data_IF_844102685874
#
_entry.id   IF_844102685874
#
_cell.length_a   1.000
_cell.length_b   1.000
_cell.length_c   1.000
_cell.angle_alpha   90.00
_cell.angle_beta   90.00
_cell.angle_gamma   90.00
#
_symmetry.space_group_name_H-M   'P 1'
#
loop_
_entity.id
_entity.type
_entity.pdbx_description
1 polymer ?
#
# COMPACT_ATOMS: atom_id res chain seq x y z
N UNK A 1 5.21 -6.20 -15.44
CA UNK A 1 4.26 -6.47 -14.35
C UNK A 1 4.36 -5.59 -13.34
N UNK A 2 3.45 -4.68 -13.00
CA UNK A 2 3.59 -3.93 -11.83
C UNK A 2 2.27 -4.29 -10.82
N UNK A 3 1.55 -5.25 -9.77
CA UNK A 3 0.56 -5.37 -9.07
C UNK A 3 0.51 -4.32 -7.95
N UNK A 4 -0.40 -3.35 -8.34
CA UNK A 4 -0.66 -2.38 -7.04
C UNK A 4 -2.02 -2.95 -5.76
N UNK A 5 -1.58 -2.59 -5.05
CA UNK A 5 -2.69 -2.89 -3.72
C UNK A 5 -2.82 -1.76 -3.13
N UNK A 6 -4.47 -1.98 -3.63
CA UNK A 6 -4.89 -0.60 -2.52
C UNK A 6 -5.82 -1.05 -1.85
N UNK A 7 -6.19 0.09 -0.38
CA UNK A 7 -7.36 0.26 0.47
C UNK A 7 -6.78 0.95 1.93
N UNK A 8 -7.82 0.68 2.83
CA UNK A 8 -7.27 1.57 3.69
C UNK A 8 -6.29 1.00 4.93
N UNK A 9 -5.78 1.93 5.80
CA UNK A 9 -4.94 1.30 6.80
C UNK A 9 -5.43 0.51 7.51
N UNK A 10 -4.65 -0.97 7.86
CA UNK A 10 -4.69 -1.91 8.89
C UNK A 10 -5.96 -3.15 8.15
N UNK A 11 -5.60 -2.75 6.54
CA UNK A 11 -6.23 -4.05 5.84
C UNK A 11 -5.31 -5.22 5.56
N UNK A 12 -3.91 -5.14 5.88
CA UNK A 12 -3.73 -5.80 5.91
C UNK A 12 -1.91 -5.87 4.29
N UNK A 13 -2.11 -4.77 3.23
CA UNK A 13 -1.49 -4.66 2.64
C UNK A 13 -0.33 -5.03 2.08
N UNK A 14 0.45 -4.39 3.82
CA UNK A 14 1.79 -4.86 3.87
C UNK A 14 2.21 -6.45 3.70
N UNK A 15 1.45 -7.23 4.28
CA UNK A 15 1.42 -8.65 5.22
C UNK A 15 1.05 -9.13 3.52
N UNK A 16 0.12 -9.17 2.79
CA UNK A 16 -0.28 -9.65 1.72
C UNK A 16 0.82 -9.29 0.85
N UNK A 17 1.02 -7.91 0.61
CA UNK A 17 1.74 -7.88 -0.65
C UNK A 17 3.16 -8.42 -0.90
N UNK A 18 3.79 -8.43 0.49
CA UNK A 18 5.15 -9.37 0.17
C UNK A 18 4.97 -10.70 0.58
N UNK A 19 3.70 -11.08 0.81
CA UNK A 19 3.60 -12.53 0.57
C UNK A 19 3.37 -12.80 -1.19
N UNK A 20 2.57 -11.76 -1.61
CA UNK A 20 2.08 -12.22 -3.13
C UNK A 20 3.71 -11.96 -3.82
N UNK A 21 4.36 -10.96 -3.70
CA UNK A 21 5.70 -10.32 -4.21
C UNK A 21 6.48 -12.01 -4.14
N UNK A 22 6.52 -12.53 -2.86
CA UNK A 22 7.03 -13.98 -2.98
C UNK A 22 6.91 -14.99 -4.24
N UNK A 23 5.47 -15.16 -4.08
CA UNK A 23 4.80 -16.40 -4.68
C UNK A 23 5.12 -15.82 -6.30
N UNK A 24 5.05 -14.61 -7.02
CA UNK A 24 5.04 -14.11 -8.06
C UNK A 24 6.83 -14.13 -8.57
N UNK A 25 7.54 -14.33 -7.26
CA UNK A 25 8.97 -14.06 -7.94
C UNK A 25 9.22 -12.42 -7.83
N UNK A 26 8.31 -11.65 -7.26
CA UNK A 26 8.64 -10.41 -7.89
C UNK A 26 9.45 -9.51 -6.36
N UNK A 27 9.91 -8.63 -6.75
CA UNK A 27 10.37 -7.42 -5.64
C UNK A 27 8.82 -6.91 -5.10
N UNK A 28 9.50 -6.42 -3.60
CA UNK A 28 8.06 -5.83 -2.82
C UNK A 28 8.29 -3.98 -2.62
N UNK A 29 7.66 -3.32 -3.06
CA UNK A 29 7.47 -1.92 -2.40
C UNK A 29 6.40 -1.51 -1.88
N UNK A 30 7.08 -0.76 -0.70
CA UNK A 30 5.41 0.21 -0.43
C UNK A 30 6.21 1.38 -0.46
N UNK A 31 4.88 1.98 -1.44
CA UNK A 31 5.45 3.83 -1.25
C UNK A 31 5.65 4.44 0.09
N UNK A 32 4.74 4.58 0.97
CA UNK A 32 5.45 5.09 2.07
C UNK A 32 6.83 5.30 2.84
N UNK A 33 7.30 3.97 2.72
CA UNK A 33 8.71 3.82 3.31
C UNK A 33 9.09 3.98 2.33
N UNK A 34 9.66 3.80 1.18
CA UNK A 34 10.39 4.80 0.07
C UNK A 34 10.41 6.05 0.03
N UNK A 35 9.35 6.89 0.45
CA UNK A 35 9.39 8.22 0.50
C UNK A 35 10.01 8.55 1.64
N UNK A 36 9.86 7.81 2.86
CA UNK A 36 10.33 8.31 3.94
C UNK A 36 11.78 8.01 4.10
N UNK A 37 12.35 6.82 3.19
CA UNK A 37 13.66 6.87 3.07
C UNK A 37 14.33 7.89 2.07
N UNK A 38 13.66 8.70 1.17
CA UNK A 38 13.74 9.65 0.20
C UNK A 38 13.78 10.75 0.90
N UNK A 39 12.77 10.79 1.66
CA UNK A 39 12.52 12.20 2.24
C UNK A 39 13.83 12.27 3.83
N UNK A 40 14.33 11.13 4.39
CA UNK A 40 14.98 11.15 5.81
C UNK A 40 14.14 11.35 6.89
N UNK A 41 12.62 11.76 6.55
CA UNK A 41 11.42 12.05 7.95
C UNK A 41 10.51 10.79 7.67
N UNK A 42 9.47 10.34 8.87
CA UNK A 42 8.58 9.40 8.57
C UNK A 42 7.51 10.83 8.04
N UNK A 43 6.61 9.57 7.87
CA UNK A 43 5.25 10.69 7.00
C UNK A 43 4.63 11.38 7.84
N UNK A 44 4.70 11.34 8.95
CA UNK A 44 3.37 12.15 9.94
C UNK A 44 4.42 13.23 10.17
N UNK A 45 6.05 13.53 9.71
CA UNK A 45 6.87 14.68 9.86
C UNK A 45 6.64 15.27 8.51
N UNK A 46 6.30 14.73 7.40
CA UNK A 46 6.70 15.11 6.01
C UNK A 46 5.59 16.05 6.25
N UNK A 47 4.02 15.55 6.78
CA UNK A 47 2.75 16.29 7.06
C UNK A 47 3.15 17.53 7.38
N UNK A 48 3.33 17.61 8.94
CA UNK A 48 3.89 18.68 9.99
C UNK A 48 4.37 19.78 9.40
N UNK A 49 5.64 19.25 8.41
CA UNK A 49 6.68 20.43 8.13
C UNK A 49 6.52 20.95 6.95
N UNK A 50 6.26 20.06 5.69
CA UNK A 50 5.83 19.93 4.42
C UNK A 50 4.52 20.70 3.87
N UNK A 51 3.68 20.03 4.71
CA UNK A 51 2.28 20.08 4.38
C UNK A 51 1.58 18.87 3.46
N UNK A 52 0.37 19.02 3.58
CA UNK A 52 -0.13 17.10 2.54
C UNK A 52 0.14 17.80 1.01
N UNK A 53 -0.30 18.88 0.42
CA UNK A 53 -0.12 18.64 -0.97
C UNK A 53 1.58 18.31 -1.26
N UNK A 54 2.48 18.53 -0.18
CA UNK A 54 4.12 18.30 -0.95
C UNK A 54 3.52 17.04 -0.46
N UNK A 55 3.44 16.02 0.01
CA UNK A 55 3.36 14.66 0.30
C UNK A 55 2.75 14.08 -0.55
N UNK A 56 1.72 14.75 -1.09
CA UNK A 56 0.72 14.41 -2.62
C UNK A 56 2.04 14.20 -3.77
N UNK A 57 2.24 15.45 -3.74
CA UNK A 57 3.19 14.70 -4.90
C UNK A 57 4.69 14.33 -4.48
N UNK A 58 5.09 13.82 -3.44
CA UNK A 58 6.53 12.91 -3.04
C UNK A 58 5.59 11.42 -3.59
N UNK A 59 4.30 11.45 -3.47
CA UNK A 59 3.50 10.23 -3.69
C UNK A 59 3.38 9.79 -5.50
N UNK A 60 2.97 10.88 -5.72
CA UNK A 60 2.85 10.83 -7.69
C UNK A 60 4.49 10.48 -8.19
N UNK A 61 5.57 11.38 -7.29
CA UNK A 61 6.66 10.92 -8.21
C UNK A 61 7.72 9.77 -7.78
N UNK A 62 7.20 9.19 -6.61
CA UNK A 62 7.59 8.05 -6.07
C UNK A 62 6.41 6.51 -7.13
N UNK A 63 5.22 6.87 -7.22
CA UNK A 63 4.44 6.15 -8.21
C UNK A 63 4.90 6.04 -9.42
N UNK A 64 5.45 7.56 -10.32
CA UNK A 64 6.37 7.77 -11.61
C UNK A 64 7.58 6.80 -11.46
N UNK A 65 8.45 7.28 -10.61
CA UNK A 65 9.97 6.10 -10.79
C UNK A 65 9.56 4.59 -10.34
N UNK A 66 8.41 3.98 -9.67
CA UNK A 66 8.15 2.39 -9.77
C UNK A 66 7.57 1.74 -11.49
N UNK A 67 7.23 3.31 -12.06
CA UNK A 67 6.53 2.83 -12.80
C UNK A 67 7.53 2.47 -14.03
N UNK A 68 8.48 3.74 -14.27
CA UNK A 68 9.52 3.75 -15.38
C UNK A 68 10.86 3.04 -14.49
N UNK A 69 11.01 2.64 -13.62
CA UNK A 69 11.86 0.85 -13.48
C UNK A 69 11.63 0.02 -14.26
N UNK A 70 10.22 -0.21 -14.91
CA UNK A 70 10.78 -1.66 -15.60
C UNK A 70 10.81 -3.08 -14.83
N UNK A 71 10.78 -2.81 -13.86
CA UNK A 71 10.69 -3.88 -12.67
C UNK A 71 9.20 -4.71 -12.63
N UNK A 72 9.56 -6.19 -12.57
CA UNK A 72 8.61 -6.70 -12.11
C UNK A 72 8.01 -6.71 -10.34
N UNK A 73 7.15 -5.89 -10.09
CA UNK A 73 6.67 -5.13 -8.76
C UNK A 73 5.49 -5.23 -8.05
N UNK A 74 5.12 -5.60 -6.60
CA UNK A 74 3.82 -6.01 -5.71
C UNK A 74 4.51 -4.22 -5.01
N UNK A 75 3.39 -3.45 -5.29
CA UNK A 75 3.31 -2.25 -5.03
C UNK A 75 2.32 -1.95 -3.94
N UNK A 76 2.65 -1.61 -2.30
CA UNK A 76 1.39 -1.78 -1.37
C UNK A 76 1.21 0.24 -1.26
N UNK A 77 0.62 0.60 -1.91
CA UNK A 77 0.21 2.20 -1.60
C UNK A 77 -0.07 2.81 -0.95
N UNK A 78 0.24 3.71 -0.20
CA UNK A 78 -0.28 4.70 0.80
C UNK A 78 -1.98 4.55 0.99
N UNK A 79 -2.69 5.05 2.01
CA UNK A 79 -4.27 5.01 1.74
C UNK A 79 -4.68 6.32 1.25
N UNK A 80 -3.89 7.45 0.70
CA UNK A 80 -4.73 8.29 -0.01
C UNK A 80 -4.02 8.72 -1.55
N UNK A 81 -3.18 7.70 -1.48
CA UNK A 81 -2.14 7.89 -3.11
C UNK A 81 -3.16 7.64 -3.57
N UNK A 82 -4.40 6.28 -3.77
CA UNK A 82 -4.92 5.98 -5.30
C UNK A 82 -6.42 6.84 -5.22
N UNK A 83 -6.51 8.25 -4.36
CA UNK A 83 -7.79 9.27 -4.61
C UNK A 83 -6.77 10.28 -5.31
N UNK A 84 -6.16 10.80 -5.33
CA UNK A 84 -5.12 11.67 -5.51
C UNK A 84 -5.03 12.15 -6.42
N UNK A 85 -5.39 13.05 -7.27
CA UNK A 85 -5.51 13.32 -8.90
C UNK A 85 -5.84 12.61 -9.79
N UNK A 86 -5.20 11.97 -10.70
CA UNK A 86 -5.34 10.87 -11.61
C UNK A 86 -5.18 9.46 -11.12
N UNK A 87 -3.62 9.45 -10.13
CA UNK A 87 -3.25 8.25 -9.78
C UNK A 87 -3.81 6.89 -9.84
N UNK A 88 -4.98 6.83 -9.25
CA UNK A 88 -5.81 5.76 -10.26
C UNK A 88 -5.44 5.09 -11.48
N UNK A 89 -5.95 6.15 -12.21
CA UNK A 89 -5.91 6.22 -14.06
C UNK A 89 -4.88 6.14 -14.25
N UNK A 90 -3.63 6.62 -13.64
CA UNK A 90 -2.19 6.12 -13.89
C UNK A 90 -1.84 4.54 -13.44
N UNK A 91 -1.96 4.32 -12.29
CA UNK A 91 -2.15 2.70 -12.09
C UNK A 91 -2.45 1.86 -13.03
N UNK A 92 -3.60 1.87 -13.04
CA UNK A 92 -4.54 1.36 -13.84
C UNK A 92 -3.99 1.15 -15.85
N UNK A 93 -3.39 2.17 -16.06
CA UNK A 93 -2.47 1.91 -17.21
C UNK A 93 -1.32 1.60 -16.99
N UNK A 94 -0.94 1.29 -15.94
CA UNK A 94 0.74 0.81 -15.87
C UNK A 94 0.96 -0.85 -15.23
N UNK A 95 -0.19 -1.27 -14.81
CA UNK A 95 -0.34 -2.61 -14.45
C UNK A 95 -1.43 -3.20 -13.53
N UNK A 96 -1.76 -4.02 -12.75
CA UNK A 96 -3.38 -4.38 -12.02
C UNK A 96 -3.32 -4.03 -10.87
N UNK A 97 -4.45 -3.55 -10.70
CA UNK A 97 -4.74 -2.83 -9.27
C UNK A 97 -6.03 -3.46 -8.63
N UNK A 98 -5.36 -4.44 -7.67
CA UNK A 98 -6.18 -5.44 -6.41
C UNK A 98 -6.56 -4.53 -5.50
N UNK A 99 -7.70 -4.10 -4.84
CA UNK A 99 -8.28 -3.76 -3.96
C UNK A 99 -8.26 -4.96 -2.56
N UNK A 100 -7.70 -4.59 -1.58
CA UNK A 100 -7.99 -5.31 -0.39
C UNK A 100 -9.33 -4.44 0.17
N UNK A 101 -9.98 -5.57 0.85
CA UNK A 101 -11.34 -4.83 1.31
C UNK A 101 -11.41 -5.84 2.60
N UNK A 102 -11.80 -4.94 3.69
CA UNK A 102 -12.25 -5.40 5.10
C UNK A 102 -13.32 -4.49 5.47
N UNK A 103 -14.46 -5.73 6.31
CA UNK A 103 -15.37 -4.65 6.80
C UNK A 103 -14.93 -4.16 7.99
N UNK A 104 -15.53 -2.92 8.43
CA UNK A 104 -15.23 -1.63 9.24
C UNK A 104 -14.65 -2.63 10.57
N UNK A 105 -15.27 -3.87 11.19
CA UNK A 105 -15.39 -4.34 12.11
C UNK A 105 -13.81 -5.63 11.82
N UNK A 106 -13.67 -6.00 10.75
CA UNK A 106 -12.13 -6.91 10.66
C UNK A 106 -11.19 -5.66 10.56
N UNK A 107 -11.48 -4.68 9.82
CA UNK A 107 -10.21 -2.81 10.32
C UNK A 107 -9.93 -2.93 11.77
N UNK A 108 -11.53 -2.99 12.66
CA UNK A 108 -10.95 -2.44 13.86
C UNK A 108 -10.01 -3.86 14.57
N UNK A 109 -10.76 -5.19 14.70
CA UNK A 109 -10.08 -5.86 15.08
C UNK A 109 -8.66 -6.55 14.83
N UNK A 110 -8.64 -6.07 13.37
CA UNK A 110 -6.92 -6.27 12.98
C UNK A 110 -5.79 -5.16 13.58
N UNK A 111 -6.40 -3.68 13.65
CA UNK A 111 -5.99 -2.81 14.29
C UNK A 111 -5.77 -2.78 16.05
N UNK A 112 -6.88 -3.79 16.91
CA UNK A 112 -6.57 -4.55 18.01
C UNK A 112 -5.79 -5.61 18.54
N UNK A 113 -4.63 -4.87 19.32
CA UNK A 113 -3.32 -6.31 19.49
C UNK A 113 -4.40 -7.58 20.19
N UNK A 114 -5.52 -7.29 20.90
CA UNK A 114 -5.51 -8.64 21.47
C UNK A 114 -6.94 -9.43 20.31
N UNK A 115 -7.62 -8.07 19.58
CA UNK A 115 -8.60 -8.74 18.73
C UNK A 115 -7.97 -9.47 17.78
N UNK A 116 -7.48 -8.73 17.05
CA UNK A 116 -6.74 -9.52 15.84
C UNK A 116 -6.25 -11.19 16.05
N UNK A 117 -5.58 -11.40 17.39
CA UNK A 117 -5.04 -12.86 17.25
C UNK A 117 -6.26 -13.53 18.01
N UNK A 118 -7.15 -12.83 18.41
CA UNK A 118 -8.34 -13.89 18.70
C UNK A 118 -9.68 -14.06 17.59
N UNK A 119 -9.42 -13.86 16.43
CA UNK A 119 -9.71 -13.84 15.53
C UNK A 119 -9.60 -14.52 14.37
N UNK A 120 -9.50 -16.04 14.15
CA UNK A 120 -8.83 -16.37 13.62
C UNK A 120 -8.90 -16.58 12.13
N UNK A 121 -10.62 -16.30 11.76
CA UNK A 121 -11.51 -15.85 10.67
C UNK A 121 -10.81 -15.14 9.76
N UNK A 122 -10.05 -14.10 10.59
CA UNK A 122 -9.42 -12.68 9.98
C UNK A 122 -8.46 -13.16 8.79
N UNK A 123 -7.46 -14.32 9.93
CA UNK A 123 -6.16 -14.57 9.49
C UNK A 123 -6.65 -15.67 7.87
N UNK A 124 -7.59 -16.26 8.00
CA UNK A 124 -7.79 -17.11 7.06
C UNK A 124 -8.65 -16.21 5.67
N UNK A 125 -9.08 -15.23 6.01
CA UNK A 125 -9.49 -14.28 4.61
C UNK A 125 -8.01 -13.26 4.01
N UNK A 126 -7.20 -13.37 5.08
CA UNK A 126 -6.13 -12.73 4.58
C UNK A 126 -5.66 -14.15 3.03
N UNK A 127 -5.50 -15.21 3.91
CA UNK A 127 -4.88 -16.16 3.35
C UNK A 127 -5.58 -16.09 1.90
N UNK A 128 -7.34 -15.92 1.93
CA UNK A 128 -8.13 -16.35 0.99
C UNK A 128 -7.55 -15.06 -0.31
N UNK A 129 -7.16 -13.82 0.39
CA UNK A 129 -7.55 -12.81 -0.74
C UNK A 129 -5.71 -13.35 -1.42
N UNK A 130 -5.00 -14.03 -1.05
CA UNK A 130 -4.24 -14.12 -1.51
C UNK A 130 -4.24 -15.39 -3.08
#
# INVERSE_FOLDING_TARGET
>A
MIVFLVGYMGCGKTTIGRRLARRLGYDFADTDDRIEKQEGADVCDIFHYAGEEYFRKAERGMLEQLIASGDDLVVSTGGGLPVWADNMVRMNGAGLTVYIRRSAEQIAARLSPHGRWKRPKLRGLDDREL
#
